data_IF_117291610350
#
_entry.id   IF_117291610350
#
_cell.length_a   1.000
_cell.length_b   1.000
_cell.length_c   1.000
_cell.angle_alpha   90.00
_cell.angle_beta   90.00
_cell.angle_gamma   90.00
#
_symmetry.space_group_name_H-M   'P 1'
#
loop_
_entity.id
_entity.type
_entity.pdbx_description
1 polymer ?
#
# COMPACT_ATOMS: atom_id res chain seq x y z
N UNK A 1 10.53 -20.28 12.42
CA UNK A 1 9.46 -20.23 11.34
C UNK A 1 8.74 -18.61 11.62
N UNK A 2 9.17 -17.67 10.69
CA UNK A 2 8.75 -16.61 10.40
C UNK A 2 7.22 -16.20 10.60
N UNK A 3 6.11 -15.22 10.92
CA UNK A 3 4.82 -15.58 11.11
C UNK A 3 4.63 -15.05 9.51
N UNK A 4 4.06 -14.89 8.48
CA UNK A 4 3.51 -14.76 7.20
C UNK A 4 3.08 -13.22 7.58
N UNK A 5 3.61 -12.26 6.39
CA UNK A 5 3.07 -11.38 6.49
C UNK A 5 1.39 -10.76 5.93
N UNK A 6 0.40 -10.48 6.20
CA UNK A 6 -0.53 -10.06 5.93
C UNK A 6 -1.03 -9.17 5.25
N UNK A 7 -1.87 -9.74 4.14
CA UNK A 7 -2.08 -8.57 3.01
C UNK A 7 -3.89 -8.13 2.93
N UNK A 8 -4.11 -7.08 3.09
CA UNK A 8 -5.54 -6.81 3.09
C UNK A 8 -6.01 -6.33 1.68
N UNK A 9 -6.93 -7.00 1.17
CA UNK A 9 -7.44 -6.90 -0.32
C UNK A 9 -8.88 -6.77 -0.55
N UNK A 10 -8.51 -5.32 -0.79
CA UNK A 10 -10.13 -4.69 -1.21
C UNK A 10 -10.36 -4.00 -2.77
N UNK A 11 -11.30 -5.09 -3.42
CA UNK A 11 -11.81 -4.51 -4.65
C UNK A 11 -13.25 -5.38 -4.40
N UNK A 12 -14.18 -4.55 -5.12
CA UNK A 12 -15.59 -5.00 -5.52
C UNK A 12 -15.78 -5.80 -7.00
N UNK A 13 -14.32 -6.35 -7.04
CA UNK A 13 -14.94 -7.29 -7.99
C UNK A 13 -14.23 -8.84 -7.52
N UNK A 14 -15.28 -10.12 -7.42
CA UNK A 14 -15.62 -11.37 -7.13
C UNK A 14 -14.20 -11.74 -7.36
N UNK A 15 -13.56 -11.68 -8.79
CA UNK A 15 -12.65 -12.56 -9.97
C UNK A 15 -11.63 -11.62 -9.61
N UNK A 16 -11.29 -10.31 -9.11
CA UNK A 16 -10.33 -9.77 -8.81
C UNK A 16 -9.89 -10.11 -7.85
N UNK A 17 -10.45 -10.22 -6.79
CA UNK A 17 -9.90 -10.34 -5.31
C UNK A 17 -9.13 -11.92 -5.25
N UNK A 18 -10.27 -13.08 -5.92
CA UNK A 18 -9.54 -14.18 -5.79
C UNK A 18 -8.11 -14.61 -6.77
N UNK A 19 -8.13 -13.92 -8.00
CA UNK A 19 -7.11 -13.84 -8.56
C UNK A 19 -5.89 -13.34 -7.61
N UNK A 20 -5.82 -12.33 -7.28
CA UNK A 20 -5.05 -11.46 -6.21
C UNK A 20 -4.76 -12.42 -5.03
N UNK A 21 -5.57 -12.90 -4.47
CA UNK A 21 -5.53 -13.86 -3.32
C UNK A 21 -4.60 -15.20 -3.56
N UNK A 22 -5.09 -15.64 -4.22
CA UNK A 22 -4.39 -16.77 -5.24
C UNK A 22 -2.56 -16.64 -5.51
N UNK A 23 -2.45 -15.41 -6.37
CA UNK A 23 -1.10 -15.20 -6.47
C UNK A 23 -0.43 -14.47 -5.47
N UNK A 24 -0.51 -14.12 -4.45
CA UNK A 24 0.00 -13.52 -3.04
C UNK A 24 -0.27 -14.54 -2.38
N UNK A 25 -0.92 -15.76 -1.97
CA UNK A 25 -0.71 -17.04 -1.49
C UNK A 25 0.34 -17.67 -1.90
N UNK A 26 0.72 -17.60 -2.94
CA UNK A 26 1.78 -18.69 -3.52
C UNK A 26 2.98 -18.00 -3.28
N UNK A 27 2.94 -17.00 -2.85
CA UNK A 27 4.17 -16.23 -2.33
C UNK A 27 4.67 -15.95 -0.98
N UNK A 28 3.79 -16.82 -0.30
CA UNK A 28 3.68 -16.76 1.48
C UNK A 28 2.95 -15.73 2.32
N UNK A 29 2.20 -14.68 1.27
CA UNK A 29 1.50 -13.99 2.02
C UNK A 29 -0.13 -14.80 3.04
N UNK A 30 -0.56 -14.36 3.92
CA UNK A 30 -1.73 -14.20 4.30
C UNK A 30 -2.45 -13.34 4.10
N UNK A 31 -3.82 -13.58 3.11
CA UNK A 31 -4.50 -13.10 2.17
C UNK A 31 -6.32 -12.59 3.08
N UNK A 32 -6.35 -11.10 3.21
CA UNK A 32 -7.78 -10.95 3.78
C UNK A 32 -8.33 -10.53 2.40
N UNK A 33 -9.39 -10.94 2.07
CA UNK A 33 -10.39 -10.14 0.76
C UNK A 33 -11.44 -9.78 1.33
N UNK A 34 -11.95 -8.60 1.13
CA UNK A 34 -12.72 -7.97 0.74
C UNK A 34 -13.08 -6.91 0.19
N UNK A 35 -14.68 -6.61 -0.06
CA UNK A 35 -14.99 -6.48 -1.21
C UNK A 35 -15.54 -4.67 -1.00
N UNK A 36 -15.62 -4.56 0.27
CA UNK A 36 -15.91 -2.90 0.15
C UNK A 36 -14.61 -1.96 0.96
N UNK A 37 -15.24 -0.75 0.99
CA UNK A 37 -14.15 -0.24 2.12
C UNK A 37 -14.47 -0.09 3.23
N UNK A 38 -15.48 -0.09 3.34
CA UNK A 38 -16.36 -0.15 5.03
C UNK A 38 -15.98 -1.39 5.81
N UNK A 39 -16.24 -2.39 4.89
CA UNK A 39 -15.71 -3.53 5.12
C UNK A 39 -14.53 -3.92 5.70
N UNK A 40 -13.57 -3.13 4.92
CA UNK A 40 -11.77 -3.15 5.11
C UNK A 40 -11.83 -2.25 6.06
N UNK A 41 -12.26 -1.06 6.36
CA UNK A 41 -12.05 -0.50 7.44
C UNK A 41 -12.26 -0.93 8.58
N UNK A 42 -13.22 -2.42 8.72
CA UNK A 42 -13.78 -2.78 9.83
C UNK A 42 -12.39 -3.74 10.34
N UNK A 43 -11.79 -4.50 9.50
CA UNK A 43 -10.86 -5.01 9.54
C UNK A 43 -9.93 -4.81 10.03
N UNK A 44 -9.77 -3.53 9.49
CA UNK A 44 -8.06 -2.55 9.34
C UNK A 44 -8.19 -2.58 11.03
N UNK A 45 -9.59 -1.89 11.43
CA UNK A 45 -9.45 -1.53 12.50
C UNK A 45 -9.02 -2.65 13.81
N UNK A 46 -9.09 -4.15 13.54
CA UNK A 46 -8.98 -5.12 13.88
C UNK A 46 -7.30 -5.12 14.23
N UNK A 47 -6.51 -4.46 13.39
CA UNK A 47 -5.43 -4.64 13.58
C UNK A 47 -4.83 -6.10 12.81
N UNK A 48 -3.09 -6.16 12.98
CA UNK A 48 -2.50 -7.72 12.31
C UNK A 48 -2.37 -7.42 10.52
N UNK A 49 -2.63 -5.89 10.11
CA UNK A 49 -2.44 -5.93 8.50
C UNK A 49 -0.64 -5.52 8.51
N UNK A 50 -0.54 -5.98 7.64
CA UNK A 50 0.99 -5.42 6.66
C UNK A 50 1.27 -4.70 6.30
N UNK A 51 0.20 -4.71 4.88
CA UNK A 51 0.05 -3.92 3.27
C UNK A 51 -1.28 -3.97 3.28
N UNK A 52 -2.07 -3.02 2.74
CA UNK A 52 -3.16 -2.71 2.13
C UNK A 52 -3.25 -2.54 0.20
N UNK A 53 -3.51 -2.97 -0.07
CA UNK A 53 -3.80 -3.23 -1.77
C UNK A 53 -5.79 -3.01 -2.04
N UNK A 54 -5.47 -1.48 -2.66
CA UNK A 54 -6.90 -1.26 -2.73
C UNK A 54 -7.14 -1.04 -4.54
N UNK A 55 -8.70 -0.82 -4.11
CA UNK A 55 -8.85 -0.27 -5.66
C UNK A 55 -9.11 1.18 -5.39
N UNK A 56 -9.45 2.33 -6.40
CA UNK A 56 -9.17 3.54 -6.46
C UNK A 56 -10.81 3.60 -6.27
N UNK A 57 -11.42 2.95 -7.18
CA UNK A 57 -13.00 3.39 -7.59
C UNK A 57 -14.11 2.29 -6.65
N UNK A 58 -14.56 2.77 -5.99
CA UNK A 58 -15.40 1.21 -5.37
C UNK A 58 -16.10 2.05 -5.00
N UNK A 59 -17.68 1.12 -4.69
CA UNK A 59 -19.01 2.36 -4.64
C UNK A 59 -19.22 2.80 -3.59
N UNK A 60 -19.20 2.97 -2.74
CA UNK A 60 -19.84 2.80 -1.36
C UNK A 60 -18.59 4.61 -0.82
N UNK A 61 -17.27 4.01 -0.91
CA UNK A 61 -16.36 4.89 -0.70
C UNK A 61 -15.25 4.48 -1.02
N UNK A 62 -14.56 5.62 -1.84
CA UNK A 62 -13.22 5.94 -2.83
C UNK A 62 -11.97 4.78 -2.20
N UNK A 63 -10.80 4.66 -3.04
CA UNK A 63 -9.65 4.30 -2.20
C UNK A 63 -8.94 6.08 -1.52
N UNK A 64 -9.07 6.90 -1.75
CA UNK A 64 -8.36 8.01 -1.42
C UNK A 64 -9.08 8.05 -0.02
N UNK A 65 -10.38 7.85 0.18
CA UNK A 65 -10.94 8.00 1.48
C UNK A 65 -10.43 6.84 2.35
N UNK A 66 -10.89 5.91 2.18
CA UNK A 66 -10.43 4.36 2.59
C UNK A 66 -9.03 4.21 3.37
N UNK A 67 -8.11 4.94 2.44
CA UNK A 67 -6.72 5.35 2.74
C UNK A 67 -6.40 6.22 3.89
N UNK A 68 -6.89 7.54 3.63
CA UNK A 68 -6.94 8.79 4.46
C UNK A 68 -7.06 8.09 6.04
N UNK A 69 -8.60 7.48 6.01
CA UNK A 69 -9.03 7.06 7.15
C UNK A 69 -8.13 6.02 7.72
N UNK A 70 -7.01 5.04 7.14
CA UNK A 70 -6.60 3.62 7.72
C UNK A 70 -5.12 4.11 7.88
N UNK A 71 -4.93 5.74 7.60
CA UNK A 71 -3.70 6.48 7.72
C UNK A 71 -3.80 7.18 9.13
N UNK A 72 -4.97 7.90 9.42
CA UNK A 72 -5.52 7.85 10.84
C UNK A 72 -4.89 6.96 12.01
N UNK A 73 -5.24 5.77 11.41
CA UNK A 73 -5.47 4.97 12.48
C UNK A 73 -3.88 3.97 12.78
N UNK A 74 -3.20 4.01 11.86
CA UNK A 74 -1.86 2.91 11.66
C UNK A 74 -0.98 3.97 10.63
N UNK A 75 -1.00 4.87 10.47
CA UNK A 75 -0.19 5.24 9.65
C UNK A 75 1.19 4.51 8.97
N UNK A 76 1.81 3.66 9.47
CA UNK A 76 3.13 3.39 8.96
C UNK A 76 2.79 1.84 8.41
N UNK A 77 1.87 1.63 8.23
CA UNK A 77 1.29 0.34 7.29
C UNK A 77 1.11 0.84 6.05
N UNK A 78 1.78 0.22 4.94
CA UNK A 78 1.72 0.62 3.48
C UNK A 78 1.16 0.50 2.75
N UNK A 79 0.57 1.44 1.91
CA UNK A 79 -0.64 0.82 0.76
C UNK A 79 -0.58 1.57 -0.49
N UNK A 80 -1.32 0.46 -1.26
CA UNK A 80 -1.18 0.28 -2.73
C UNK A 80 -2.38 0.77 -2.95
N UNK A 81 -2.88 1.27 -3.89
CA UNK A 81 -4.09 1.73 -4.62
C UNK A 81 -3.70 1.95 -6.36
N UNK A 82 -4.64 1.13 -6.41
CA UNK A 82 -4.74 0.80 -8.34
C UNK A 82 -6.25 1.33 -8.54
N UNK A 83 -5.53 2.31 -9.75
CA UNK A 83 -6.70 3.07 -10.41
C UNK A 83 -6.81 2.64 -12.13
N UNK A 84 -7.82 2.92 -12.64
CA UNK A 84 -7.58 2.80 -14.14
C UNK A 84 -7.59 3.86 -14.99
N UNK A 85 -7.70 4.49 -14.08
CA UNK A 85 -6.84 6.33 -14.89
C UNK A 85 -5.95 7.22 -13.94
N UNK A 86 -4.62 7.51 -15.03
CA UNK A 86 -4.10 8.60 -14.47
C UNK A 86 -4.11 9.66 -13.73
N UNK A 87 -5.30 10.15 -14.33
CA UNK A 87 -6.10 11.40 -13.54
C UNK A 87 -6.68 11.30 -12.65
N UNK A 88 -6.61 9.89 -11.62
CA UNK A 88 -7.21 10.10 -10.68
C UNK A 88 -6.11 10.13 -9.53
N UNK A 89 -5.15 9.93 -9.76
CA UNK A 89 -3.88 9.89 -8.86
C UNK A 89 -3.89 11.41 -8.30
N UNK A 90 -3.99 12.54 -9.24
CA UNK A 90 -3.81 13.75 -8.91
C UNK A 90 -4.41 14.85 -7.53
N UNK A 91 -5.30 13.85 -6.74
CA UNK A 91 -5.55 14.57 -5.97
C UNK A 91 -5.16 14.02 -4.47
N UNK A 92 -4.47 14.82 -3.77
CA UNK A 92 -3.89 14.84 -2.56
C UNK A 92 -4.87 13.53 -1.64
N UNK A 93 -3.67 12.52 -2.30
CA UNK A 93 -4.08 11.48 -1.09
C UNK A 93 -2.78 10.77 -0.36
N UNK A 94 -3.14 9.86 0.65
CA UNK A 94 -2.17 9.46 1.37
C UNK A 94 -1.44 7.94 1.23
N UNK A 95 -1.69 7.63 0.09
CA UNK A 95 -1.44 5.70 -0.32
C UNK A 95 -0.04 6.31 -0.70
N UNK A 96 0.58 4.98 -0.18
CA UNK A 96 2.07 4.90 -0.41
C UNK A 96 2.74 4.97 -2.03
N UNK A 97 1.53 4.33 -2.88
CA UNK A 97 1.90 3.99 -3.86
C UNK A 97 0.30 3.59 -4.72
N UNK A 98 0.78 4.22 -6.16
CA UNK A 98 -0.08 4.15 -7.18
C UNK A 98 0.63 3.36 -8.13
N UNK A 99 -0.68 2.35 -8.69
CA UNK A 99 -0.36 1.60 -10.08
C UNK A 99 -1.64 1.71 -10.64
N UNK A 100 -1.10 1.79 -12.32
CA UNK A 100 -2.34 1.63 -13.14
C UNK A 100 -2.88 0.29 -13.20
N UNK A 101 -4.18 -0.18 -13.24
CA UNK A 101 -4.70 -1.16 -13.10
C UNK A 101 -4.49 -2.06 -14.12
N UNK A 102 -4.68 -1.86 -15.68
CA UNK A 102 -4.60 -2.17 -16.54
C UNK A 102 -3.22 -2.14 -17.07
N UNK A 103 -1.83 -1.50 -17.03
CA UNK A 103 -0.95 -1.22 -17.10
C UNK A 103 0.34 -2.37 -16.27
N UNK A 104 -0.03 -2.46 -14.81
CA UNK A 104 0.56 -3.02 -14.20
C UNK A 104 0.76 -4.60 -14.01
N UNK A 105 1.27 -5.41 -14.74
CA UNK A 105 1.24 -7.35 -14.27
C UNK A 105 1.19 -7.20 -13.19
N UNK A 106 0.50 -8.63 -12.98
CA UNK A 106 0.52 -9.23 -11.74
C UNK A 106 1.89 -9.44 -11.21
N UNK A 107 3.00 -9.50 -11.73
CA UNK A 107 4.83 -9.44 -11.03
C UNK A 107 5.01 -8.48 -10.99
N UNK A 108 4.63 -6.90 -11.17
CA UNK A 108 5.12 -5.77 -10.85
C UNK A 108 4.32 -5.01 -9.78
N UNK A 109 3.20 -5.65 -9.44
CA UNK A 109 2.23 -5.27 -8.22
C UNK A 109 2.85 -5.99 -7.43
N UNK A 110 3.21 -7.83 -7.18
CA UNK A 110 3.72 -8.84 -6.32
C UNK A 110 5.54 -7.56 -5.85
N UNK A 111 6.13 -7.51 -7.20
CA UNK A 111 7.00 -6.77 -6.65
C UNK A 111 7.25 -5.52 -5.41
N UNK A 112 6.26 -4.71 -6.21
CA UNK A 112 6.30 -3.31 -5.39
C UNK A 112 5.52 -4.13 -3.52
N UNK A 113 4.86 -4.33 -3.59
CA UNK A 113 4.04 -5.26 -2.31
C UNK A 113 5.59 -5.61 -1.99
N UNK A 114 6.53 -6.84 -1.98
CA UNK A 114 7.49 -7.25 -1.31
C UNK A 114 8.49 -6.28 -1.15
N UNK A 115 8.81 -5.00 -2.31
CA UNK A 115 9.81 -3.80 -1.60
C UNK A 115 9.12 -3.07 -0.49
N UNK A 116 7.78 -3.00 -1.01
CA UNK A 116 7.32 -1.98 0.58
C UNK A 116 7.22 -2.50 1.82
N UNK A 117 7.00 -4.28 2.18
CA UNK A 117 7.01 -4.60 3.10
C UNK A 117 7.90 -4.82 3.94
N UNK A 118 9.44 -4.93 2.69
CA UNK A 118 10.80 -4.92 3.36
C UNK A 118 11.20 -3.30 3.90
N UNK A 119 10.85 -2.67 3.39
CA UNK A 119 10.69 -0.92 3.53
C UNK A 119 10.14 -0.83 5.01
N UNK A 120 8.82 -1.28 5.48
CA UNK A 120 8.10 -1.37 6.88
C UNK A 120 9.14 -1.77 7.92
N UNK A 121 9.94 -3.10 7.52
CA UNK A 121 10.75 -3.79 8.55
C UNK A 121 12.03 -3.15 8.83
N UNK A 122 12.34 -2.05 7.69
CA UNK A 122 13.90 -1.79 8.47
C UNK A 122 13.47 -0.88 9.55
N UNK A 123 15.55 -0.59 9.72
CA UNK A 123 15.24 0.48 10.78
C UNK A 123 14.57 1.41 10.73
N UNK A 124 14.01 1.77 12.00
CA UNK A 124 12.80 3.11 11.88
C UNK A 124 13.49 4.19 12.72
N UNK A 125 14.81 4.28 12.87
CA UNK A 125 15.30 5.09 13.24
C UNK A 125 15.69 6.54 12.64
N UNK A 126 15.91 6.41 12.31
CA UNK A 126 16.79 6.59 11.57
C UNK A 126 15.84 7.84 10.95
N UNK A 127 15.90 7.45 10.87
CA UNK A 127 15.36 7.85 10.87
C UNK A 127 14.88 8.87 10.32
N UNK A 128 15.11 9.37 10.30
CA UNK A 128 14.59 10.04 9.46
C UNK A 128 15.20 10.35 8.66
N UNK A 129 16.23 10.66 8.90
CA UNK A 129 16.34 11.46 8.48
C UNK A 129 16.50 11.19 7.42
N UNK A 130 16.57 11.53 7.05
CA UNK A 130 16.84 11.31 6.17
C UNK A 130 16.16 12.22 5.24
N UNK A 131 16.11 12.00 4.67
CA UNK A 131 15.79 12.00 4.34
C UNK A 131 14.88 12.35 3.52
N UNK A 132 15.52 12.28 2.99
CA UNK A 132 15.21 12.38 2.77
C UNK A 132 14.73 12.52 1.49
N UNK A 133 14.76 12.60 1.34
CA UNK A 133 14.84 12.42 0.53
C UNK A 133 14.39 12.72 0.60
N UNK A 134 14.68 12.88 -0.11
CA UNK A 134 14.39 12.66 -0.01
C UNK A 134 14.15 13.19 -0.82
N UNK A 135 14.44 13.39 -1.01
CA UNK A 135 14.43 13.36 -1.33
C UNK A 135 14.22 13.61 -1.37
N UNK A 136 14.51 14.15 -1.97
CA UNK A 136 14.85 14.13 -1.38
C UNK A 136 14.75 14.78 -1.78
N UNK A 137 14.97 14.15 -2.20
CA UNK A 137 15.51 14.60 -1.56
C UNK A 137 15.82 14.77 -1.44
N UNK A 138 15.66 14.83 -1.26
CA UNK A 138 16.74 14.40 -0.99
C UNK A 138 16.63 14.90 -0.72
N UNK A 139 16.28 15.09 -1.19
CA UNK A 139 16.58 15.44 -0.37
C UNK A 139 16.69 15.09 0.02
N UNK A 140 16.36 14.86 -0.44
CA UNK A 140 16.36 15.37 0.52
C UNK A 140 16.76 15.83 0.42
N UNK A 141 17.65 15.55 -0.07
CA UNK A 141 17.81 15.44 1.08
C UNK A 141 18.43 15.30 1.09
N UNK A 142 17.88 15.26 0.61
CA UNK A 142 18.68 15.30 0.91
C UNK A 142 18.29 15.43 1.28
N UNK A 143 19.16 15.14 1.14
CA UNK A 143 19.60 15.38 1.58
C UNK A 143 19.81 14.85 1.93
N UNK A 144 19.96 14.84 1.59
CA UNK A 144 20.43 15.06 1.56
C UNK A 144 20.43 14.52 1.62
N UNK A 145 20.41 14.36 1.41
CA UNK A 145 20.54 14.39 2.21
C UNK A 145 20.23 14.25 1.64
N UNK A 146 20.56 13.61 1.49
CA UNK A 146 20.70 14.08 1.99
C UNK A 146 21.34 13.76 1.66
N UNK A 147 21.10 13.71 1.62
CA UNK A 147 21.06 13.30 1.85
C UNK A 147 21.42 13.64 1.89
N UNK A 148 20.96 13.19 1.41
CA UNK A 148 20.98 12.98 1.84
C UNK A 148 21.45 13.12 1.71
N UNK A 149 21.07 12.61 1.38
CA UNK A 149 21.24 12.27 1.57
C UNK A 149 21.13 12.62 1.75
N UNK A 150 20.81 12.45 1.45
CA UNK A 150 21.06 12.28 1.94
C UNK A 150 20.75 12.62 1.77
#
# INVERSE_FOLDING_TARGET
>A
MRPRKTILCVDDNDQILSVRKFLLETRGYRVIAVKGAEEALDRFRQGGIDLVLGDLVMPSMDGNEMVRRMKDIAPDVPMILLSGSVKEFAHGNRADAFLPKGASTPVEVLERIRIMIARKRGPKKAVRLFTGPAAGPFEASAQPAASAML
#
